data_IF_273430972838
#
_entry.id   IF_273430972838
#
_cell.length_a   1.000
_cell.length_b   1.000
_cell.length_c   1.000
_cell.angle_alpha   90.00
_cell.angle_beta   90.00
_cell.angle_gamma   90.00
#
_symmetry.space_group_name_H-M   'P 1'
#
loop_
_entity.id
_entity.type
_entity.pdbx_description
1 polymer ?
#
# COMPACT_ATOMS: atom_id res chain seq x y z
N UNK A 1 7.75 -29.02 4.71
CA UNK A 1 7.79 -28.27 3.11
C UNK A 1 6.45 -27.54 3.78
N UNK A 2 7.06 -26.24 2.91
CA UNK A 2 6.20 -25.05 2.90
C UNK A 2 5.24 -24.22 3.68
N UNK A 3 6.15 -23.36 4.75
CA UNK A 3 5.77 -22.08 5.03
C UNK A 3 6.48 -20.72 4.07
N UNK A 4 7.14 -21.27 3.62
CA UNK A 4 7.09 -20.18 2.73
C UNK A 4 6.41 -19.55 1.42
N UNK A 5 5.43 -20.69 1.25
CA UNK A 5 4.44 -20.24 0.16
C UNK A 5 3.30 -19.23 0.30
N UNK A 6 3.30 -19.22 1.61
CA UNK A 6 1.72 -18.02 2.08
C UNK A 6 1.81 -16.54 1.79
N UNK A 7 3.25 -16.14 2.00
CA UNK A 7 3.73 -14.94 2.15
C UNK A 7 2.85 -13.77 1.20
N UNK A 8 3.54 -14.40 -0.59
CA UNK A 8 3.12 -14.21 -1.75
C UNK A 8 1.20 -14.43 -2.06
N UNK A 9 0.63 -14.77 -1.42
CA UNK A 9 -0.45 -14.94 -1.74
C UNK A 9 -1.76 -13.83 -0.87
N UNK A 10 -2.23 -13.27 -1.83
CA UNK A 10 -3.10 -12.45 -1.26
C UNK A 10 -4.15 -12.90 -0.66
N UNK A 11 -4.65 -13.35 0.52
CA UNK A 11 -6.13 -13.97 1.07
C UNK A 11 -6.64 -12.86 1.49
N UNK A 12 -7.81 -13.18 1.71
CA UNK A 12 -8.88 -12.14 2.52
C UNK A 12 -8.80 -12.42 3.69
N UNK A 13 -8.65 -11.17 5.09
CA UNK A 13 -9.15 -11.71 6.41
C UNK A 13 -7.12 -11.41 6.42
N UNK A 14 -7.01 -11.79 8.01
CA UNK A 14 -5.81 -11.31 8.42
C UNK A 14 -4.91 -11.98 8.80
N UNK A 15 -3.92 -12.18 7.67
CA UNK A 15 -3.09 -13.39 7.64
C UNK A 15 -1.72 -12.87 7.17
N UNK A 16 -0.50 -13.25 7.29
CA UNK A 16 0.39 -12.90 7.21
C UNK A 16 0.87 -12.43 5.58
N UNK A 17 -0.26 -13.41 4.89
CA UNK A 17 0.05 -12.88 3.47
C UNK A 17 -0.66 -11.49 2.99
N UNK A 18 -1.73 -11.04 3.41
CA UNK A 18 -2.23 -10.06 3.33
C UNK A 18 -1.80 -8.92 4.10
N UNK A 19 -0.98 -9.10 5.16
CA UNK A 19 -0.22 -7.96 5.58
C UNK A 19 1.00 -7.76 5.05
N UNK A 20 1.94 -8.64 4.39
CA UNK A 20 3.02 -8.16 3.63
C UNK A 20 2.20 -8.05 2.15
N UNK A 21 1.26 -7.82 1.67
CA UNK A 21 1.03 -7.27 0.54
C UNK A 21 0.23 -6.43 1.12
N UNK A 22 0.07 -5.74 1.81
CA UNK A 22 -0.96 -4.39 2.17
C UNK A 22 0.03 -3.65 2.78
N UNK A 23 1.14 -3.84 3.21
CA UNK A 23 2.36 -3.24 3.89
C UNK A 23 3.07 -2.93 2.42
N UNK A 24 3.44 -3.46 1.09
CA UNK A 24 4.23 -3.10 -0.13
C UNK A 24 3.36 -2.34 -0.58
N UNK A 25 1.76 -2.49 -0.45
CA UNK A 25 0.94 -1.41 -1.59
C UNK A 25 0.81 -0.21 -0.61
N UNK A 26 0.94 -0.17 0.71
CA UNK A 26 0.97 1.33 1.57
C UNK A 26 2.72 1.95 0.95
N UNK A 27 3.73 1.12 1.14
CA UNK A 27 4.66 1.44 1.05
C UNK A 27 4.80 1.93 -0.83
N UNK A 28 4.47 1.68 -1.80
CA UNK A 28 4.49 2.28 -3.16
C UNK A 28 3.25 3.78 -3.31
N UNK A 29 1.94 3.62 -2.40
CA UNK A 29 0.85 4.55 -2.72
C UNK A 29 1.69 5.50 -1.63
N UNK A 30 2.45 5.49 -0.60
CA UNK A 30 3.62 6.76 0.06
C UNK A 30 4.21 7.40 -0.98
N UNK A 31 4.86 6.43 -1.65
CA UNK A 31 5.94 7.24 -2.85
C UNK A 31 5.11 8.39 -4.11
N UNK A 32 3.58 7.21 -4.30
CA UNK A 32 2.74 8.25 -5.46
C UNK A 32 2.18 9.64 -4.85
N UNK A 33 1.78 9.64 -3.49
CA UNK A 33 1.35 10.77 -3.23
C UNK A 33 2.62 11.64 -2.94
N UNK A 34 3.51 11.77 -2.28
CA UNK A 34 4.35 12.43 -2.31
C UNK A 34 4.94 13.30 -3.70
N UNK A 35 5.04 12.15 -4.97
CA UNK A 35 5.04 12.39 -6.41
C UNK A 35 3.89 13.62 -6.73
N UNK A 36 2.61 12.87 -6.43
CA UNK A 36 1.72 13.63 -6.65
C UNK A 36 1.71 15.06 -5.86
N UNK A 37 1.30 15.21 -4.62
CA UNK A 37 1.98 16.32 -3.79
C UNK A 37 3.01 17.23 -4.44
N UNK A 38 4.08 16.70 -5.02
CA UNK A 38 5.28 17.76 -5.49
C UNK A 38 5.31 17.85 -6.74
N UNK A 39 4.42 17.38 -8.04
CA UNK A 39 3.87 17.95 -8.90
C UNK A 39 2.79 19.24 -9.02
N UNK A 40 1.61 18.56 -7.92
CA UNK A 40 0.70 19.70 -7.64
C UNK A 40 0.89 20.49 -6.94
N UNK A 41 1.86 20.34 -5.69
CA UNK A 41 1.68 21.29 -5.32
C UNK A 41 0.42 21.68 -4.22
N UNK A 42 -0.54 21.06 -3.89
CA UNK A 42 -1.23 20.65 -3.16
C UNK A 42 -1.36 19.55 -2.34
N UNK A 43 -1.83 19.55 -1.16
CA UNK A 43 -1.48 18.73 -0.52
C UNK A 43 -3.18 17.18 -0.34
N UNK A 44 -2.26 16.07 -0.78
CA UNK A 44 -3.50 14.96 -1.20
C UNK A 44 -5.04 14.91 -0.42
N UNK A 45 -5.36 15.58 0.44
CA UNK A 45 -6.15 15.77 1.61
C UNK A 45 -6.93 16.56 0.92
N UNK A 46 -6.92 17.78 0.52
CA UNK A 46 -7.44 18.32 -0.55
C UNK A 46 -7.99 18.18 -1.36
N UNK A 47 -6.91 17.61 -2.48
CA UNK A 47 -7.49 16.64 -3.50
C UNK A 47 -8.26 15.49 -3.21
N UNK A 48 -8.56 14.67 -1.77
CA UNK A 48 -9.38 13.84 -1.75
C UNK A 48 -10.98 14.20 -1.76
N UNK A 49 -11.26 15.79 -0.90
CA UNK A 49 -12.34 16.60 -1.05
C UNK A 49 -12.65 16.36 0.80
N UNK A 50 -11.42 16.28 1.80
CA UNK A 50 -11.22 15.93 2.40
C UNK A 50 -10.60 16.75 3.72
#
# INVERSE_FOLDING_TARGET
>A
MKLYRQRNRWIWGCSIGSESWNGRLAMLAFVIVFSIECFFSLPIIEMLGL
#
